data_IF_519396214118
#
_entry.id   IF_519396214118
#
_cell.length_a   1.000
_cell.length_b   1.000
_cell.length_c   1.000
_cell.angle_alpha   90.00
_cell.angle_beta   90.00
_cell.angle_gamma   90.00
#
_symmetry.space_group_name_H-M   'P 1'
#
loop_
_entity.id
_entity.type
_entity.pdbx_description
1 polymer ?
#
# COMPACT_ATOMS: atom_id res chain seq x y z
N UNK A 1 -15.70 -23.16 -17.94
CA UNK A 1 -16.06 -22.51 -16.63
C UNK A 1 -17.37 -22.73 -16.75
N UNK A 2 -17.91 -23.29 -15.40
CA UNK A 2 -19.55 -23.12 -15.09
C UNK A 2 -19.17 -21.55 -15.00
N UNK A 3 -20.74 -21.10 -15.20
CA UNK A 3 -21.27 -19.88 -15.21
C UNK A 3 -21.11 -19.19 -13.79
N UNK A 4 -21.17 -20.10 -12.38
CA UNK A 4 -21.59 -19.58 -11.32
C UNK A 4 -20.14 -19.43 -10.66
N UNK A 5 -19.19 -19.83 -11.21
CA UNK A 5 -17.57 -19.60 -10.67
C UNK A 5 -17.09 -18.53 -11.25
N UNK A 6 -17.60 -18.70 -12.47
CA UNK A 6 -17.28 -17.37 -13.60
C UNK A 6 -18.04 -15.74 -12.74
N UNK A 7 -19.26 -16.01 -12.43
CA UNK A 7 -19.96 -14.83 -11.60
C UNK A 7 -19.02 -14.69 -9.83
N UNK A 8 -18.37 -15.98 -9.34
CA UNK A 8 -17.68 -15.89 -7.82
C UNK A 8 -16.30 -15.12 -8.41
N UNK A 9 -15.58 -15.54 -9.63
CA UNK A 9 -14.30 -15.17 -9.51
C UNK A 9 -14.21 -13.68 -10.00
N UNK A 10 -15.56 -13.03 -10.21
CA UNK A 10 -15.56 -11.78 -10.92
C UNK A 10 -16.14 -10.74 -9.82
N UNK A 11 -17.10 -11.21 -9.18
CA UNK A 11 -16.96 -10.56 -8.24
C UNK A 11 -16.19 -11.00 -6.56
N UNK A 12 -15.09 -11.69 -6.59
CA UNK A 12 -14.00 -11.68 -6.26
C UNK A 12 -13.16 -10.49 -6.32
N UNK A 13 -12.98 -10.52 -7.64
CA UNK A 13 -11.81 -9.53 -8.55
C UNK A 13 -12.27 -7.97 -8.37
N UNK A 14 -13.80 -8.06 -8.23
CA UNK A 14 -14.19 -6.50 -7.61
C UNK A 14 -14.15 -6.23 -6.12
N UNK A 15 -14.51 -6.91 -4.97
CA UNK A 15 -14.17 -6.81 -3.74
C UNK A 15 -12.51 -6.61 -3.60
N UNK A 16 -12.04 -7.71 -3.67
CA UNK A 16 -10.16 -7.56 -3.88
C UNK A 16 -9.61 -6.39 -4.60
N UNK A 17 -10.34 -6.07 -5.98
CA UNK A 17 -9.48 -4.53 -6.23
C UNK A 17 -10.31 -3.27 -5.72
N UNK A 18 -11.67 -3.53 -4.77
CA UNK A 18 -11.69 -1.92 -4.55
C UNK A 18 -11.08 -2.06 -2.77
N UNK A 19 -10.85 -2.89 -2.39
CA UNK A 19 -9.84 -3.36 -0.89
C UNK A 19 -8.34 -2.85 -1.28
N UNK A 20 -8.13 -3.37 -2.06
CA UNK A 20 -6.97 -2.98 -2.79
C UNK A 20 -6.54 -1.54 -2.87
N UNK A 21 -7.61 -0.89 -3.47
CA UNK A 21 -7.50 0.84 -4.13
C UNK A 21 -7.93 1.41 -2.31
N UNK A 22 -8.77 0.96 -1.17
CA UNK A 22 -9.00 1.44 0.00
C UNK A 22 -7.74 1.51 0.91
N UNK A 23 -7.23 0.21 0.75
CA UNK A 23 -6.11 -0.02 1.48
C UNK A 23 -4.40 0.93 1.01
N UNK A 24 -4.75 1.01 -0.40
CA UNK A 24 -3.67 1.55 -0.55
C UNK A 24 -3.80 3.15 -0.71
N UNK A 25 -5.34 3.70 -0.84
CA UNK A 25 -5.59 5.32 -0.57
C UNK A 25 -5.45 5.68 1.03
N UNK A 26 -5.24 4.97 1.85
CA UNK A 26 -5.45 4.76 3.65
C UNK A 26 -4.34 5.99 4.20
N UNK A 27 -4.59 6.77 4.78
CA UNK A 27 -3.92 7.68 5.77
C UNK A 27 -2.80 6.93 6.39
N UNK A 28 -1.84 7.48 6.42
CA UNK A 28 -0.76 6.50 7.22
C UNK A 28 0.55 6.27 7.34
N UNK A 29 1.20 6.98 5.91
CA UNK A 29 2.30 7.35 5.39
C UNK A 29 2.78 8.74 5.34
N UNK A 30 3.54 9.40 6.21
CA UNK A 30 3.71 10.41 5.42
C UNK A 30 5.07 10.29 4.23
N UNK A 31 4.98 11.58 3.56
CA UNK A 31 6.13 11.39 2.26
C UNK A 31 7.45 11.00 2.87
N UNK A 32 7.55 11.05 4.00
CA UNK A 32 9.36 10.91 3.96
C UNK A 32 9.32 9.62 5.04
N UNK A 33 8.12 8.76 5.45
CA UNK A 33 8.60 7.75 5.86
C UNK A 33 8.75 6.99 4.21
N UNK A 34 8.73 6.89 2.75
CA UNK A 34 9.60 6.50 2.22
C UNK A 34 10.62 7.39 1.63
N UNK A 35 11.23 8.05 2.44
CA UNK A 35 13.01 8.34 2.41
C UNK A 35 13.64 7.78 3.05
N UNK A 36 14.34 6.41 2.56
CA UNK A 36 15.00 5.39 2.68
C UNK A 36 16.62 5.90 2.09
N UNK A 37 17.16 6.36 3.95
CA UNK A 37 18.42 6.51 3.49
C UNK A 37 19.06 8.00 3.67
N UNK A 38 20.32 8.43 4.38
CA UNK A 38 20.65 9.76 4.18
C UNK A 38 20.26 11.30 3.74
N UNK A 39 20.26 12.39 4.52
CA UNK A 39 19.94 13.56 3.28
C UNK A 39 20.75 13.54 2.20
N UNK A 40 19.78 13.76 1.07
CA UNK A 40 20.51 13.59 -0.50
C UNK A 40 20.56 12.39 -1.30
N UNK A 41 19.94 10.84 -0.81
CA UNK A 41 20.50 9.91 -1.36
C UNK A 41 19.25 10.01 -2.33
N UNK A 42 17.76 10.67 -2.20
CA UNK A 42 16.69 10.58 -2.65
C UNK A 42 16.02 9.03 -3.36
N UNK A 43 16.52 8.18 -2.16
CA UNK A 43 15.87 6.32 -2.48
C UNK A 43 14.35 6.81 -1.47
N UNK A 44 13.94 6.66 -2.83
CA UNK A 44 11.60 6.42 -2.70
C UNK A 44 12.19 5.23 -2.57
N UNK A 45 11.72 4.31 -1.43
CA UNK A 45 11.07 3.21 -1.67
C UNK A 45 9.45 2.95 -1.88
N UNK A 46 9.58 2.80 -2.95
CA UNK A 46 8.03 3.11 -3.76
C UNK A 46 7.49 1.78 -3.39
N UNK A 47 6.74 1.85 -2.45
CA UNK A 47 5.64 0.94 -2.21
C UNK A 47 4.97 0.36 -3.22
N UNK A 48 5.41 0.20 -4.53
CA UNK A 48 4.12 -0.73 -5.62
C UNK A 48 4.18 -2.47 -4.93
N UNK A 49 4.71 -2.77 -4.10
CA UNK A 49 5.22 -3.81 -3.74
C UNK A 49 3.79 -4.34 -2.96
N UNK A 50 3.00 -3.47 -2.54
CA UNK A 50 1.87 -3.67 -1.41
C UNK A 50 0.60 -4.11 -2.50
N UNK A 51 0.67 -3.10 -3.41
CA UNK A 51 -0.37 -3.27 -5.02
C UNK A 51 -0.37 -4.49 -5.09
N UNK A 52 0.97 -5.17 -5.41
CA UNK A 52 1.51 -6.38 -6.47
C UNK A 52 1.40 -7.24 -5.55
N UNK A 53 1.33 -7.26 -4.13
CA UNK A 53 0.88 -8.47 -2.90
C UNK A 53 -0.07 -9.08 -2.93
N UNK A 54 -1.33 -7.75 -2.94
CA UNK A 54 -2.96 -8.75 -2.90
C UNK A 54 -3.51 -8.63 -3.99
N UNK A 55 -2.83 -8.39 -4.97
CA UNK A 55 -2.77 -8.99 -6.35
C UNK A 55 -2.40 -10.91 -6.66
N UNK A 56 -1.22 -10.54 -5.88
CA UNK A 56 -0.85 -12.00 -6.11
C UNK A 56 -1.37 -13.24 -5.02
N UNK A 57 -1.88 -12.68 -4.27
CA UNK A 57 -2.45 -13.81 -2.91
C UNK A 57 -3.82 -13.80 -3.67
N UNK A 58 -4.57 -13.14 -4.55
CA UNK A 58 -5.98 -13.66 -5.10
C UNK A 58 -5.49 -14.37 -6.46
N UNK A 59 -4.45 -14.62 -7.00
CA UNK A 59 -4.01 -15.11 -7.98
C UNK A 59 -3.66 -16.76 -7.40
N UNK A 60 -3.32 -16.86 -6.08
CA UNK A 60 -2.35 -17.72 -5.42
C UNK A 60 -3.95 -18.68 -5.15
N UNK A 61 -4.74 -17.85 -4.32
CA UNK A 61 -6.09 -18.00 -4.07
C UNK A 61 -6.73 -18.78 -5.30
N UNK A 62 -6.94 -18.44 -6.18
CA UNK A 62 -7.61 -18.80 -7.46
C UNK A 62 -6.73 -20.14 -7.94
N UNK A 63 -5.54 -20.50 -7.86
CA UNK A 63 -4.31 -21.49 -8.34
C UNK A 63 -5.20 -22.67 -7.81
N UNK A 64 -5.24 -22.52 -6.14
CA UNK A 64 -6.11 -23.76 -4.96
C UNK A 64 -6.92 -23.66 -5.57
N UNK A 65 -8.08 -23.28 -6.15
CA UNK A 65 -9.26 -23.04 -6.62
C UNK A 65 -9.62 -24.01 -8.55
N UNK A 66 -7.45 -24.20 -8.62
CA UNK A 66 -7.68 -24.80 -10.09
C UNK A 66 -8.19 -25.95 -10.60
N UNK A 67 -8.94 -26.28 -9.71
CA UNK A 67 -10.02 -28.13 -10.35
C UNK A 67 -11.42 -26.95 -10.57
N UNK A 68 -11.84 -26.28 -11.00
CA UNK A 68 -12.92 -25.46 -11.19
C UNK A 68 -12.42 -24.58 -12.74
N UNK A 69 -11.81 -25.04 -12.92
CA UNK A 69 -11.49 -24.52 -14.55
C UNK A 69 -11.20 -26.02 -15.26
N UNK A 70 -11.41 -26.10 -16.88
CA UNK A 70 -11.65 -26.81 -17.69
C UNK A 70 -10.28 -27.00 -18.50
N UNK A 71 -9.43 -25.85 -18.36
CA UNK A 71 -7.88 -26.18 -19.26
C UNK A 71 -6.89 -25.04 -17.73
N UNK A 72 -5.69 -25.67 -18.14
CA UNK A 72 -4.95 -24.84 -17.28
C UNK A 72 -4.75 -23.19 -18.50
N UNK A 73 -4.93 -23.11 -19.76
CA UNK A 73 -4.28 -21.57 -20.34
C UNK A 73 -5.93 -20.68 -20.19
N UNK A 74 -7.00 -20.94 -19.51
CA UNK A 74 -8.28 -20.78 -18.70
C UNK A 74 -7.77 -20.33 -17.45
N UNK A 75 -6.83 -20.95 -16.86
CA UNK A 75 -6.45 -20.39 -15.54
C UNK A 75 -5.67 -19.51 -15.25
N UNK A 76 -4.66 -19.43 -16.21
CA UNK A 76 -3.27 -18.69 -16.30
C UNK A 76 -4.27 -17.32 -17.17
N UNK A 77 -4.75 -17.13 -18.06
CA UNK A 77 -5.12 -15.87 -18.61
C UNK A 77 -6.75 -15.55 -17.83
N UNK A 78 -7.08 -15.91 -17.36
CA UNK A 78 -7.68 -15.13 -15.77
C UNK A 78 -7.07 -14.98 -14.99
N UNK A 79 -6.29 -15.89 -14.35
CA UNK A 79 -5.36 -15.19 -13.21
C UNK A 79 -4.80 -13.93 -13.23
N UNK A 80 -3.90 -13.86 -14.74
CA UNK A 80 -3.55 -12.55 -15.11
C UNK A 80 -4.08 -11.51 -15.70
N UNK A 81 -5.35 -11.79 -15.66
CA UNK A 81 -5.97 -10.78 -16.06
C UNK A 81 -6.32 -10.10 -14.87
N UNK A 82 -6.81 -10.75 -13.73
CA UNK A 82 -7.52 -10.82 -12.38
C UNK A 82 -6.10 -9.95 -11.58
N UNK A 83 -5.04 -10.57 -11.92
CA UNK A 83 -3.67 -10.05 -11.35
C UNK A 83 -3.75 -8.20 -11.79
N UNK A 84 -3.32 -8.27 -12.96
CA UNK A 84 -3.57 -7.00 -13.53
C UNK A 84 -4.15 -5.56 -13.07
N UNK A 85 -5.76 -6.45 -13.40
CA UNK A 85 -7.02 -5.50 -12.71
C UNK A 85 -7.04 -5.26 -10.96
N UNK A 86 -6.43 -6.10 -10.50
CA UNK A 86 -6.79 -5.81 -8.62
C UNK A 86 -5.21 -4.92 -8.86
N UNK A 87 -3.99 -5.10 -9.38
CA UNK A 87 -3.06 -4.38 -9.11
C UNK A 87 -3.10 -3.03 -9.87
N UNK A 88 -2.89 -2.88 -10.95
CA UNK A 88 -3.99 -1.47 -11.70
C UNK A 88 -4.84 -0.65 -10.67
N UNK A 89 -5.75 -1.15 -9.77
CA UNK A 89 -6.86 -0.17 -9.11
C UNK A 89 -5.56 0.08 -8.22
N UNK A 90 -5.06 -0.61 -7.32
CA UNK A 90 -4.24 -0.57 -6.30
C UNK A 90 -3.15 0.79 -6.48
N UNK A 91 -2.70 0.38 -7.51
CA UNK A 91 -1.85 1.48 -8.19
C UNK A 91 -2.10 2.68 -7.86
N UNK A 92 -3.48 2.91 -8.78
CA UNK A 92 -4.61 3.66 -8.67
C UNK A 92 -4.82 4.92 -7.68
N UNK A 93 -5.39 3.93 -6.49
CA UNK A 93 -5.25 4.04 -5.17
C UNK A 93 -4.29 4.95 -4.60
N UNK A 94 -3.28 4.42 -4.71
CA UNK A 94 -1.82 5.05 -4.54
C UNK A 94 -1.39 6.31 -5.15
N UNK A 95 -1.72 6.80 -6.18
CA UNK A 95 -1.12 7.57 -7.29
C UNK A 95 -2.14 8.57 -6.87
N UNK A 96 -3.86 8.21 -6.02
CA UNK A 96 -4.54 9.11 -6.08
C UNK A 96 -4.20 10.34 -4.53
N UNK A 97 -3.44 9.02 -3.81
CA UNK A 97 -2.75 9.65 -2.12
C UNK A 97 -1.73 10.04 -2.47
N UNK A 98 -0.96 10.47 -2.99
CA UNK A 98 0.33 10.79 -3.42
C UNK A 98 -0.24 12.52 -3.73
N UNK A 99 -1.19 12.72 -5.03
CA UNK A 99 -1.91 13.52 -5.00
C UNK A 99 -2.34 14.41 -3.93
N UNK A 100 -2.78 14.05 -3.17
CA UNK A 100 -3.87 14.57 -2.03
C UNK A 100 -2.98 15.17 -0.88
N UNK A 101 -1.18 14.00 -1.07
CA UNK A 101 -0.66 14.49 -0.08
C UNK A 101 0.16 15.72 -0.28
N UNK A 102 0.33 16.01 -1.92
CA UNK A 102 0.66 16.98 -1.99
C UNK A 102 0.16 18.25 -1.78
N UNK A 103 -1.02 18.13 -1.79
CA UNK A 103 -2.11 19.54 -1.63
C UNK A 103 -1.66 19.45 -0.12
N UNK A 104 -1.95 18.56 0.85
CA UNK A 104 -1.90 18.48 2.32
C UNK A 104 -0.48 19.42 3.20
N UNK A 105 0.46 18.58 2.10
CA UNK A 105 1.67 19.08 2.93
C UNK A 105 1.80 20.57 2.52
N UNK A 106 1.28 21.18 1.02
CA UNK A 106 1.12 22.77 1.14
C UNK A 106 0.44 23.45 1.74
N UNK A 107 -0.62 22.68 2.48
CA UNK A 107 -1.35 23.74 3.56
C UNK A 107 -0.67 23.51 5.23
N UNK A 108 0.04 22.15 4.93
CA UNK A 108 0.31 21.97 6.51
C UNK A 108 1.34 22.88 6.90
N UNK A 109 2.29 23.26 5.71
CA UNK A 109 3.86 24.32 5.26
C UNK A 109 3.11 25.92 5.72
N UNK A 110 1.37 26.37 5.24
CA UNK A 110 0.83 27.19 5.28
C UNK A 110 0.77 27.14 7.02
N UNK A 111 0.39 26.58 7.53
CA UNK A 111 -0.18 26.21 9.03
C UNK A 111 1.04 26.64 10.36
N UNK A 112 1.94 25.89 9.66
CA UNK A 112 3.30 25.80 10.73
C UNK A 112 4.37 26.12 9.44
N UNK A 113 4.69 27.38 9.16
CA UNK A 113 6.20 27.29 8.40
C UNK A 113 7.15 26.90 9.98
N UNK A 114 8.10 26.47 8.24
CA UNK A 114 9.40 25.58 9.13
C UNK A 114 9.97 26.32 9.83
N UNK A 115 10.26 27.16 9.65
CA UNK A 115 11.13 27.74 10.96
C UNK A 115 10.73 28.14 12.37
N UNK A 116 9.45 27.41 12.69
CA UNK A 116 8.84 26.93 13.51
C UNK A 116 9.43 25.40 14.23
N UNK A 117 9.58 24.80 12.85
CA UNK A 117 9.74 22.96 12.62
C UNK A 117 11.19 23.07 13.72
N UNK A 118 12.16 23.41 13.21
CA UNK A 118 13.31 23.87 13.43
C UNK A 118 14.03 24.13 14.54
N UNK A 119 13.43 24.86 15.74
CA UNK A 119 13.26 25.24 17.18
C UNK A 119 12.75 24.16 18.13
N UNK A 120 11.75 23.42 17.97
CA UNK A 120 11.27 22.37 18.33
C UNK A 120 12.60 21.16 18.12
N UNK A 121 13.33 20.93 17.30
CA UNK A 121 14.36 20.10 16.61
C UNK A 121 15.67 20.21 17.77
N UNK A 122 15.89 21.70 18.67
CA UNK A 122 16.98 21.99 19.47
C UNK A 122 16.83 21.98 21.02
N UNK A 123 15.79 21.59 21.35
CA UNK A 123 15.43 21.20 22.82
C UNK A 123 15.36 19.79 22.80
N UNK A 124 16.16 18.90 23.40
CA UNK A 124 16.12 17.62 24.07
C UNK A 124 15.06 17.18 24.73
N UNK A 125 14.24 16.40 24.19
CA UNK A 125 13.59 15.89 24.84
C UNK A 125 13.90 14.91 24.92
N UNK A 126 15.14 14.71 26.00
CA UNK A 126 15.34 13.68 26.64
C UNK A 126 14.22 12.65 27.50
N UNK A 127 13.93 11.64 26.73
CA UNK A 127 12.73 10.85 27.60
C UNK A 127 13.47 10.02 28.36
N UNK A 128 14.36 10.68 29.50
CA UNK A 128 14.38 8.97 30.31
C UNK A 128 13.67 7.96 30.08
N UNK A 129 13.21 7.23 29.33
CA UNK A 129 13.14 5.86 29.82
C UNK A 129 13.79 5.24 30.92
N UNK A 130 13.15 5.43 32.41
CA UNK A 130 13.75 4.76 33.38
C UNK A 130 13.45 3.35 32.96
N UNK A 131 14.40 2.14 32.54
CA UNK A 131 14.34 1.32 32.28
C UNK A 131 14.23 0.97 33.76
N UNK A 132 13.31 -0.03 34.49
CA UNK A 132 13.13 -1.11 35.49
C UNK A 132 13.39 -1.95 34.70
N UNK A 133 15.14 -2.39 35.33
CA UNK A 133 15.72 -3.50 35.52
C UNK A 133 16.84 -3.42 36.64
N UNK A 134 16.56 -4.69 37.42
CA UNK A 134 17.01 -5.48 38.77
C UNK A 134 18.11 -5.19 39.22
N UNK A 135 18.77 -6.01 40.22
CA UNK A 135 19.22 -6.18 40.83
C UNK A 135 20.66 -5.21 41.88
N UNK A 136 20.87 -5.42 42.95
CA UNK A 136 21.48 -5.72 43.98
C UNK A 136 20.66 -5.84 45.81
#
# INVERSE_FOLDING_TARGET
>A
MDPIIFILIVVGVIVVSWFNYVLNRAPGSDPDDFLIGPEGMQLQCDCFLNTMIVGGIFVVAVAIASSAFASRTELYLIGLIAYVIITAVGVYGRRQRYKDWSVLDGVLQRAVPESKRRDFDSDRLDVFFEEDDEDF
#
